data_IF_936114335903
#
_entry.id   IF_936114335903
#
_cell.length_a   1.000
_cell.length_b   1.000
_cell.length_c   1.000
_cell.angle_alpha   90.00
_cell.angle_beta   90.00
_cell.angle_gamma   90.00
#
_symmetry.space_group_name_H-M   'P 1'
#
loop_
_entity.id
_entity.type
_entity.pdbx_description
1 polymer ?
#
# COMPACT_ATOMS: atom_id res chain seq x y z
N UNK A 1 32.81 -26.81 -41.51
CA UNK A 1 32.82 -25.24 -41.65
C UNK A 1 32.97 -24.75 -40.13
N UNK A 2 33.20 -23.97 -39.53
CA UNK A 2 32.98 -22.90 -38.27
C UNK A 2 31.99 -22.30 -38.84
N UNK A 3 30.96 -22.16 -37.47
CA UNK A 3 29.51 -21.29 -37.93
C UNK A 3 29.79 -20.23 -37.84
N UNK A 4 29.66 -19.16 -38.64
CA UNK A 4 29.82 -17.87 -39.01
C UNK A 4 28.76 -16.70 -39.25
N UNK A 5 28.05 -16.09 -38.76
CA UNK A 5 27.07 -15.29 -39.44
C UNK A 5 27.52 -14.48 -40.04
N UNK A 6 28.98 -14.29 -40.47
CA UNK A 6 29.04 -13.08 -41.09
C UNK A 6 29.03 -13.60 -42.84
N UNK A 7 27.71 -13.66 -43.29
CA UNK A 7 27.34 -14.39 -44.70
C UNK A 7 28.51 -13.72 -45.65
N UNK A 8 28.43 -14.18 -46.74
CA UNK A 8 28.90 -13.65 -48.09
C UNK A 8 27.68 -13.54 -49.04
N UNK A 9 27.84 -12.28 -49.70
CA UNK A 9 26.60 -11.53 -50.52
C UNK A 9 27.36 -12.59 -51.90
N UNK A 10 26.22 -12.87 -52.38
CA UNK A 10 26.98 -12.81 -54.18
C UNK A 10 26.99 -12.17 -54.91
N UNK A 11 28.42 -12.15 -55.30
CA UNK A 11 28.61 -10.88 -55.97
C UNK A 11 27.81 -10.17 -57.25
N UNK A 12 27.66 -9.30 -57.64
CA UNK A 12 27.14 -8.45 -58.94
C UNK A 12 27.82 -9.27 -60.41
N UNK A 13 27.24 -10.09 -60.67
CA UNK A 13 27.79 -10.66 -61.96
C UNK A 13 28.52 -11.97 -61.62
N UNK A 14 28.39 -12.56 -60.71
CA UNK A 14 29.26 -13.56 -60.62
C UNK A 14 28.45 -14.92 -61.12
N UNK A 15 29.12 -15.62 -61.94
CA UNK A 15 28.06 -16.72 -63.32
C UNK A 15 28.44 -17.73 -62.36
N UNK A 16 29.85 -17.99 -61.80
CA UNK A 16 30.04 -19.28 -61.68
C UNK A 16 29.56 -19.83 -60.36
N UNK A 17 29.60 -20.67 -59.38
CA UNK A 17 29.49 -21.40 -58.00
C UNK A 17 28.39 -19.95 -57.35
N UNK A 18 27.78 -19.41 -57.89
CA UNK A 18 26.57 -18.86 -57.55
C UNK A 18 25.97 -20.18 -56.26
N UNK A 19 25.54 -21.21 -56.88
CA UNK A 19 24.37 -22.04 -55.82
C UNK A 19 25.35 -22.55 -54.77
N UNK A 20 26.71 -22.75 -54.83
CA UNK A 20 27.49 -23.36 -53.80
C UNK A 20 27.50 -22.00 -52.91
N UNK A 21 27.92 -20.64 -53.55
CA UNK A 21 27.98 -19.67 -52.26
C UNK A 21 26.45 -19.59 -51.44
N UNK A 22 25.41 -19.78 -51.99
CA UNK A 22 24.51 -20.01 -51.31
C UNK A 22 23.80 -20.69 -50.66
N UNK A 23 24.15 -21.80 -50.89
CA UNK A 23 24.04 -23.20 -50.37
C UNK A 23 25.18 -23.20 -48.49
N UNK A 24 26.22 -22.60 -49.28
CA UNK A 24 27.49 -22.10 -47.96
C UNK A 24 26.76 -21.47 -46.54
N UNK A 25 26.04 -20.32 -47.72
CA UNK A 25 25.44 -19.51 -46.61
C UNK A 25 24.11 -19.84 -45.99
N UNK A 26 23.63 -20.77 -46.46
CA UNK A 26 22.36 -21.69 -45.80
C UNK A 26 22.62 -22.34 -44.44
N UNK A 27 23.86 -23.19 -45.02
CA UNK A 27 24.55 -23.95 -43.77
C UNK A 27 25.09 -23.50 -42.64
N UNK A 28 25.81 -22.13 -42.96
CA UNK A 28 26.00 -21.04 -41.85
C UNK A 28 24.75 -20.84 -41.12
N UNK A 29 23.97 -20.19 -41.51
CA UNK A 29 22.98 -19.55 -41.22
C UNK A 29 21.73 -20.94 -40.24
N UNK A 30 21.90 -21.59 -41.11
CA UNK A 30 20.85 -22.94 -39.67
C UNK A 30 21.50 -23.09 -38.98
N UNK A 31 22.89 -23.16 -38.78
CA UNK A 31 23.97 -23.59 -38.01
C UNK A 31 24.45 -23.21 -36.95
N UNK A 32 24.79 -21.65 -37.26
CA UNK A 32 24.53 -20.20 -36.14
C UNK A 32 23.15 -20.19 -35.61
N UNK A 33 22.14 -20.76 -36.12
CA UNK A 33 20.85 -20.34 -35.61
C UNK A 33 20.19 -21.59 -34.51
N UNK A 34 20.52 -22.57 -34.65
CA UNK A 34 20.56 -23.38 -33.70
C UNK A 34 21.62 -24.45 -32.71
N UNK A 35 22.80 -23.34 -32.80
CA UNK A 35 24.01 -24.39 -32.38
C UNK A 35 24.40 -23.21 -30.81
N UNK A 36 24.74 -23.81 -29.38
CA UNK A 36 24.91 -23.50 -28.57
C UNK A 36 26.03 -23.53 -28.60
N UNK A 37 26.99 -21.77 -27.92
CA UNK A 37 28.33 -21.87 -28.11
C UNK A 37 28.47 -21.56 -26.17
N UNK A 38 29.11 -22.84 -26.07
CA UNK A 38 29.69 -23.12 -24.26
C UNK A 38 30.69 -22.05 -24.02
N UNK A 39 30.74 -21.35 -23.14
CA UNK A 39 31.61 -20.39 -23.03
C UNK A 39 32.32 -20.99 -21.96
N UNK A 40 33.40 -21.10 -21.89
CA UNK A 40 34.75 -21.55 -20.83
C UNK A 40 34.74 -20.34 -19.96
N UNK A 41 34.55 -20.58 -18.93
CA UNK A 41 35.08 -19.15 -17.56
C UNK A 41 35.97 -20.00 -16.17
N UNK A 42 36.82 -20.96 -16.53
CA UNK A 42 37.51 -20.90 -15.87
C UNK A 42 38.83 -20.57 -15.54
N UNK A 43 39.00 -19.89 -16.57
CA UNK A 43 39.88 -18.90 -16.44
C UNK A 43 39.69 -17.37 -15.90
N UNK A 44 38.60 -17.09 -15.50
CA UNK A 44 37.92 -15.80 -14.98
C UNK A 44 37.20 -15.00 -15.96
N UNK A 45 36.96 -14.17 -16.09
CA UNK A 45 36.47 -13.30 -17.04
C UNK A 45 36.27 -13.39 -18.82
N UNK A 46 35.25 -13.69 -19.55
CA UNK A 46 35.62 -13.75 -20.35
C UNK A 46 35.29 -12.88 -21.56
N UNK A 47 36.01 -12.88 -22.56
CA UNK A 47 36.04 -11.31 -23.79
C UNK A 47 35.87 -12.74 -24.99
N UNK A 48 34.64 -12.64 -25.30
CA UNK A 48 34.45 -12.86 -27.25
C UNK A 48 34.67 -12.32 -27.58
N UNK A 49 35.49 -13.22 -28.80
CA UNK A 49 36.09 -12.63 -30.32
C UNK A 49 34.76 -12.63 -31.11
N UNK A 50 34.44 -11.30 -31.95
CA UNK A 50 34.02 -11.35 -33.21
C UNK A 50 33.56 -12.40 -33.72
N UNK A 51 34.28 -13.30 -33.84
CA UNK A 51 33.98 -15.11 -34.64
C UNK A 51 33.34 -15.69 -33.46
N UNK A 52 33.67 -15.85 -32.32
CA UNK A 52 32.77 -16.67 -31.55
C UNK A 52 31.43 -16.09 -30.84
N UNK A 53 31.60 -15.01 -30.90
CA UNK A 53 30.39 -13.92 -30.72
C UNK A 53 29.48 -14.60 -32.14
N UNK A 54 29.82 -14.66 -33.44
CA UNK A 54 29.06 -14.92 -34.80
C UNK A 54 28.68 -16.49 -34.59
N UNK A 55 29.54 -17.38 -33.98
CA UNK A 55 29.05 -18.48 -34.34
C UNK A 55 27.99 -19.19 -33.53
N UNK A 56 27.42 -18.98 -32.63
CA UNK A 56 25.93 -19.41 -32.32
C UNK A 56 24.93 -18.11 -32.49
N UNK A 57 23.73 -18.44 -31.96
CA UNK A 57 22.51 -17.55 -31.51
C UNK A 57 22.90 -17.42 -29.94
N UNK A 58 23.13 -18.88 -29.34
CA UNK A 58 22.71 -18.87 -27.62
C UNK A 58 23.75 -19.40 -27.37
N UNK A 59 24.26 -18.63 -26.25
CA UNK A 59 25.80 -18.63 -25.47
C UNK A 59 25.10 -19.23 -24.32
N UNK A 60 26.24 -20.00 -23.42
CA UNK A 60 25.83 -20.59 -21.87
C UNK A 60 27.07 -20.89 -21.27
N UNK A 61 27.09 -21.12 -20.28
CA UNK A 61 28.44 -21.26 -19.08
C UNK A 61 28.98 -22.69 -19.57
N UNK A 62 29.73 -22.85 -20.16
CA UNK A 62 30.53 -24.44 -20.35
C UNK A 62 30.19 -25.60 -19.31
N UNK A 63 30.31 -24.92 -17.94
CA UNK A 63 30.37 -25.80 -16.72
C UNK A 63 29.65 -24.93 -15.34
N UNK A 64 29.47 -25.79 -14.24
CA UNK A 64 29.15 -24.38 -13.09
C UNK A 64 30.36 -24.11 -12.96
N UNK A 65 30.09 -22.76 -12.49
CA UNK A 65 30.74 -21.26 -12.37
C UNK A 65 31.68 -21.36 -10.74
N UNK A 66 32.79 -21.22 -10.48
CA UNK A 66 33.18 -21.06 -9.27
C UNK A 66 33.14 -20.03 -8.53
N UNK A 67 32.29 -18.95 -9.43
CA UNK A 67 32.18 -17.65 -8.79
C UNK A 67 31.70 -16.60 -9.40
N UNK A 68 31.37 -15.47 -9.28
CA UNK A 68 30.35 -14.39 -10.44
C UNK A 68 31.48 -14.54 -11.48
N UNK A 69 31.01 -13.90 -12.42
CA UNK A 69 31.55 -14.04 -13.95
C UNK A 69 31.12 -12.86 -14.38
N UNK A 70 32.02 -12.10 -15.71
CA UNK A 70 31.53 -11.61 -16.59
C UNK A 70 31.82 -12.04 -18.05
N UNK A 71 30.80 -12.11 -19.05
CA UNK A 71 31.00 -11.86 -20.19
C UNK A 71 31.15 -10.64 -21.19
N UNK A 72 32.39 -10.66 -21.95
CA UNK A 72 32.33 -9.05 -22.56
C UNK A 72 32.11 -9.63 -24.16
N UNK A 73 31.05 -8.81 -24.74
CA UNK A 73 30.79 -9.23 -26.25
C UNK A 73 31.59 -7.65 -27.13
N UNK A 74 31.72 -8.57 -28.79
CA UNK A 74 32.16 -7.77 -29.13
C UNK A 74 31.11 -6.48 -29.71
N UNK A 75 31.79 -5.45 -30.13
CA UNK A 75 30.89 -3.99 -30.73
C UNK A 75 30.35 -4.30 -32.32
N UNK A 76 29.62 -6.31 -32.41
CA UNK A 76 29.28 -6.41 -33.76
C UNK A 76 27.53 -6.16 -33.65
N UNK A 77 26.96 -5.81 -34.58
CA UNK A 77 25.15 -5.83 -34.53
C UNK A 77 24.42 -6.71 -34.58
N UNK A 78 24.33 -7.69 -34.09
CA UNK A 78 23.47 -8.66 -33.95
C UNK A 78 22.59 -9.08 -32.60
N UNK A 79 21.27 -9.53 -33.14
CA UNK A 79 20.74 -10.62 -31.80
C UNK A 79 21.38 -11.49 -31.36
N UNK A 80 21.13 -12.13 -29.81
CA UNK A 80 21.37 -13.16 -29.14
C UNK A 80 20.54 -13.77 -28.03
N UNK A 81 21.27 -14.61 -27.30
CA UNK A 81 20.73 -15.39 -26.38
C UNK A 81 21.52 -15.61 -24.92
N UNK A 82 21.75 -15.41 -24.06
CA UNK A 82 22.61 -15.74 -23.16
C UNK A 82 21.73 -16.58 -21.77
N UNK A 83 21.59 -17.73 -21.52
CA UNK A 83 21.13 -18.37 -20.90
C UNK A 83 22.58 -18.97 -19.51
N UNK A 84 22.18 -18.04 -18.83
CA UNK A 84 23.10 -18.37 -17.60
C UNK A 84 22.35 -19.78 -16.91
N UNK A 85 23.21 -20.80 -17.12
CA UNK A 85 22.66 -22.33 -16.47
C UNK A 85 23.38 -22.55 -15.36
N UNK A 86 24.03 -21.59 -14.52
CA UNK A 86 24.59 -21.61 -13.65
C UNK A 86 23.31 -21.87 -12.50
N UNK A 87 23.60 -22.80 -11.12
CA UNK A 87 22.78 -22.88 -10.48
C UNK A 87 23.09 -21.92 -8.92
N UNK A 88 24.13 -20.79 -8.60
CA UNK A 88 24.79 -20.42 -7.81
C UNK A 88 24.85 -18.90 -8.34
N UNK A 89 25.66 -18.84 -9.48
CA UNK A 89 26.60 -17.48 -9.58
C UNK A 89 25.77 -16.38 -10.94
N UNK A 90 25.43 -15.34 -10.61
CA UNK A 90 25.31 -14.52 -11.58
C UNK A 90 26.22 -14.10 -12.80
N UNK A 91 25.72 -13.96 -14.03
CA UNK A 91 26.56 -13.81 -15.02
C UNK A 91 26.71 -11.97 -16.08
N UNK A 92 27.45 -11.28 -15.62
CA UNK A 92 27.13 -9.97 -16.04
C UNK A 92 27.55 -9.81 -17.72
N UNK A 93 26.77 -9.49 -18.24
CA UNK A 93 26.76 -8.92 -19.36
C UNK A 93 27.35 -7.95 -20.17
N UNK A 94 28.41 -7.59 -20.81
CA UNK A 94 29.25 -5.89 -21.00
C UNK A 94 29.54 -6.17 -22.44
N UNK A 95 29.07 -5.06 -23.05
CA UNK A 95 29.78 -4.60 -24.69
C UNK A 95 31.30 -4.09 -24.33
N UNK A 96 32.07 -4.03 -25.26
CA UNK A 96 33.58 -3.77 -25.21
C UNK A 96 33.66 -2.45 -24.78
N UNK A 97 34.02 -1.74 -23.68
CA UNK A 97 35.26 -1.28 -23.07
C UNK A 97 35.75 -1.25 -21.87
N UNK A 98 36.64 -1.24 -21.92
CA UNK A 98 37.44 -2.08 -20.59
C UNK A 98 37.45 -0.97 -19.51
N UNK A 99 36.86 0.55 -19.70
CA UNK A 99 37.05 1.47 -19.05
C UNK A 99 35.36 2.21 -18.70
N UNK A 100 34.46 1.91 -19.24
CA UNK A 100 33.18 2.59 -19.11
C UNK A 100 32.55 2.20 -17.61
N UNK A 101 32.36 3.42 -16.89
CA UNK A 101 31.64 3.31 -15.05
C UNK A 101 30.57 2.33 -15.71
N UNK A 102 30.93 1.16 -14.31
CA UNK A 102 29.78 -0.24 -14.25
C UNK A 102 27.83 0.53 -14.49
N UNK A 103 27.67 1.94 -14.86
CA UNK A 103 26.57 1.68 -15.01
C UNK A 103 25.94 2.10 -16.52
N UNK A 104 26.73 2.46 -17.59
CA UNK A 104 26.30 2.17 -18.62
C UNK A 104 26.25 0.77 -19.53
N UNK A 105 24.82 0.40 -19.14
CA UNK A 105 24.72 -0.78 -20.21
C UNK A 105 25.24 -2.19 -19.73
N UNK A 106 25.62 -2.90 -18.92
CA UNK A 106 25.83 -4.26 -18.13
C UNK A 106 24.00 -5.05 -17.88
N UNK A 107 24.51 -6.10 -18.37
CA UNK A 107 23.01 -7.16 -17.72
C UNK A 107 22.95 -7.88 -16.76
N UNK A 108 22.95 -8.56 -15.90
CA UNK A 108 23.41 -9.03 -14.97
C UNK A 108 22.21 -9.92 -15.19
N UNK A 109 22.65 -11.17 -15.42
CA UNK A 109 22.02 -12.44 -15.71
C UNK A 109 21.77 -13.44 -14.41
N UNK A 110 20.99 -13.60 -13.52
CA UNK A 110 21.05 -14.63 -12.51
C UNK A 110 20.95 -15.65 -12.59
N UNK A 111 21.20 -16.94 -11.51
CA UNK A 111 21.39 -18.68 -11.75
C UNK A 111 19.66 -18.74 -12.52
N UNK A 112 20.10 -19.39 -13.47
CA UNK A 112 19.06 -20.06 -14.45
C UNK A 112 17.96 -18.93 -14.87
N UNK A 113 18.34 -17.17 -15.06
CA UNK A 113 17.51 -17.02 -16.09
C UNK A 113 18.60 -16.86 -17.83
N UNK A 114 17.76 -16.09 -18.57
CA UNK A 114 18.07 -15.61 -19.64
C UNK A 114 18.10 -14.21 -20.42
N UNK A 115 19.04 -14.05 -20.42
CA UNK A 115 18.91 -12.66 -21.47
C UNK A 115 19.08 -12.76 -23.01
N UNK A 116 17.56 -11.77 -23.42
CA UNK A 116 17.31 -11.82 -25.17
C UNK A 116 17.23 -10.38 -25.10
N UNK A 117 18.57 -10.16 -26.51
CA UNK A 117 18.46 -9.01 -26.91
C UNK A 117 19.50 -9.06 -27.81
N UNK A 118 20.08 -7.70 -28.07
CA UNK A 118 21.11 -7.54 -29.02
C UNK A 118 22.16 -6.45 -29.08
N UNK A 119 23.35 -6.58 -29.80
CA UNK A 119 24.44 -5.55 -29.39
C UNK A 119 24.07 -4.65 -31.11
N UNK A 120 24.21 -3.16 -30.84
CA UNK A 120 23.95 -2.64 -31.49
C UNK A 120 25.51 -2.04 -32.59
N UNK A 121 26.25 -2.90 -32.33
CA UNK A 121 27.77 -2.61 -33.51
C UNK A 121 28.42 -1.41 -32.80
N UNK A 122 27.88 -1.02 -31.50
CA UNK A 122 28.84 0.34 -31.42
C UNK A 122 29.49 -0.05 -29.59
N UNK A 123 30.18 0.48 -29.05
CA UNK A 123 30.51 0.49 -27.37
C UNK A 123 30.24 1.72 -26.71
N UNK A 124 29.54 1.72 -25.90
CA UNK A 124 28.67 0.63 -25.16
C UNK A 124 27.15 0.48 -25.87
N UNK A 125 26.63 -0.64 -26.06
CA UNK A 125 26.10 -1.22 -27.34
C UNK A 125 24.89 -2.22 -26.95
N UNK A 126 25.02 -2.66 -25.63
CA UNK A 126 24.47 -3.82 -25.45
C UNK A 126 22.81 -3.33 -25.01
N UNK A 127 21.52 -3.83 -25.25
CA UNK A 127 19.79 -4.50 -25.26
C UNK A 127 19.49 -5.07 -25.12
N UNK A 128 18.44 -4.87 -24.28
CA UNK A 128 17.84 -6.10 -24.19
C UNK A 128 17.24 -6.67 -22.70
N UNK A 129 16.13 -7.79 -22.30
CA UNK A 129 15.42 -7.77 -21.09
C UNK A 129 16.32 -9.16 -20.76
N UNK A 130 15.96 -9.54 -19.50
CA UNK A 130 16.19 -10.44 -18.75
C UNK A 130 14.88 -11.04 -18.02
N UNK A 131 15.06 -12.54 -18.55
CA UNK A 131 13.45 -13.25 -18.23
C UNK A 131 13.68 -14.29 -17.48
N UNK A 132 13.26 -14.16 -16.38
CA UNK A 132 13.14 -15.43 -15.25
C UNK A 132 12.57 -16.65 -15.96
N UNK A 133 13.14 -17.92 -15.66
CA UNK A 133 12.34 -19.15 -16.34
C UNK A 133 11.94 -19.86 -15.27
N UNK A 134 11.70 -19.32 -14.06
CA UNK A 134 11.42 -19.97 -12.78
C UNK A 134 10.44 -19.18 -12.18
N UNK A 135 9.45 -18.51 -12.15
CA UNK A 135 8.32 -18.33 -11.33
C UNK A 135 8.18 -16.66 -11.03
N UNK A 136 8.98 -16.33 -11.27
CA UNK A 136 9.49 -14.96 -10.60
C UNK A 136 8.35 -14.04 -11.14
N UNK A 137 7.73 -13.23 -10.23
CA UNK A 137 6.78 -12.33 -10.29
C UNK A 137 7.06 -10.95 -11.39
N UNK A 138 5.99 -10.67 -11.95
CA UNK A 138 6.05 -9.39 -12.47
C UNK A 138 7.05 -8.72 -11.61
N UNK A 139 7.89 -7.84 -11.78
CA UNK A 139 8.27 -6.39 -10.72
C UNK A 139 8.51 -5.49 -11.81
N UNK A 140 7.57 -4.18 -11.80
CA UNK A 140 8.38 -3.23 -13.00
C UNK A 140 9.31 -2.25 -12.53
N UNK A 141 10.11 -1.78 -12.47
CA UNK A 141 11.08 -1.17 -12.31
C UNK A 141 11.06 -0.01 -11.20
N UNK A 142 9.91 0.11 -10.18
CA UNK A 142 9.59 1.07 -9.34
C UNK A 142 9.07 -0.05 -7.77
N UNK A 143 9.82 -1.55 -8.17
CA UNK A 143 9.49 -2.44 -6.87
C UNK A 143 8.17 -2.02 -5.83
N UNK A 144 7.34 -2.31 -6.43
CA UNK A 144 6.12 -2.92 -5.64
C UNK A 144 5.02 -2.46 -5.97
N UNK A 145 4.45 -1.93 -6.56
CA UNK A 145 3.10 -1.56 -6.53
C UNK A 145 2.31 -3.01 -6.97
N UNK A 146 2.78 -4.48 -7.65
CA UNK A 146 2.06 -5.50 -7.82
C UNK A 146 3.01 -6.73 -7.55
N UNK A 147 2.54 -7.05 -6.41
CA UNK A 147 3.53 -8.27 -6.47
C UNK A 147 2.69 -9.37 -6.94
N UNK A 148 2.42 -10.47 -7.47
CA UNK A 148 2.14 -11.72 -8.19
C UNK A 148 2.88 -12.90 -7.45
N UNK A 149 2.24 -13.67 -6.86
CA UNK A 149 3.00 -15.20 -6.57
C UNK A 149 3.69 -16.31 -7.57
N UNK A 150 4.46 -16.67 -6.72
CA UNK A 150 4.92 -17.99 -8.29
C UNK A 150 3.89 -18.42 -9.01
N UNK A 151 3.10 -18.81 -7.61
CA UNK A 151 1.75 -19.78 -8.10
C UNK A 151 1.09 -18.86 -9.25
N UNK A 152 1.25 -17.67 -9.01
CA UNK A 152 -0.23 -17.09 -9.92
C UNK A 152 -1.18 -16.75 -9.23
N UNK A 153 -1.32 -17.29 -7.96
CA UNK A 153 -2.95 -17.59 -7.11
C UNK A 153 -3.15 -16.03 -6.27
N UNK A 154 -1.62 -15.66 -5.96
CA UNK A 154 -2.37 -14.64 -5.33
C UNK A 154 -1.51 -13.04 -5.54
N UNK A 155 -2.38 -11.93 -5.81
CA UNK A 155 -1.50 -10.74 -6.30
C UNK A 155 -1.92 -10.25 -4.97
N UNK A 156 -0.95 -9.57 -4.80
CA UNK A 156 -1.07 -8.71 -3.56
C UNK A 156 -0.48 -6.43 -4.27
N UNK A 157 -1.24 -5.59 -3.91
CA UNK A 157 -1.36 -4.42 -4.06
C UNK A 157 -0.07 -4.23 -2.75
N UNK A 158 1.02 -3.68 -2.98
CA UNK A 158 2.54 -2.95 -1.82
C UNK A 158 1.53 -2.67 -1.11
N UNK A 159 0.80 -1.65 -1.20
CA UNK A 159 0.11 -0.44 -0.14
C UNK A 159 -1.05 -1.19 0.63
N UNK A 160 -0.91 -2.53 0.77
CA UNK A 160 -1.75 -3.92 1.56
C UNK A 160 -0.81 -4.80 2.51
N UNK A 161 0.51 -5.09 2.19
CA UNK A 161 1.46 -5.29 3.07
C UNK A 161 1.26 -5.14 4.38
N UNK A 162 1.15 -6.63 5.13
CA UNK A 162 0.97 -6.57 6.84
C UNK A 162 -0.57 -7.14 6.90
N UNK A 163 -1.58 -7.52 6.28
CA UNK A 163 -2.73 -7.70 5.87
C UNK A 163 -3.98 -7.94 7.11
N UNK A 164 -4.38 -7.20 8.11
CA UNK A 164 -5.39 -7.45 8.72
C UNK A 164 -6.61 -7.08 8.05
N UNK A 165 -7.69 -7.90 7.98
CA UNK A 165 -8.80 -7.68 7.74
C UNK A 165 -9.70 -6.12 7.97
N UNK A 166 -10.45 -5.38 6.70
CA UNK A 166 -10.74 -4.14 7.43
C UNK A 166 -10.05 -2.77 6.62
N UNK A 167 -8.63 -3.13 6.30
CA UNK A 167 -7.69 -2.22 5.45
C UNK A 167 -8.81 -1.57 4.11
N UNK A 168 -8.55 -0.47 4.57
CA UNK A 168 -9.20 0.42 3.05
C UNK A 168 -8.16 1.28 2.49
N UNK A 169 -8.11 1.10 1.12
CA UNK A 169 -7.71 2.24 0.51
C UNK A 169 -8.03 3.35 0.02
N UNK A 170 -7.35 4.93 0.04
CA UNK A 170 -7.92 5.53 -0.12
C UNK A 170 -6.54 6.60 -1.24
N UNK A 171 -7.00 7.76 -2.01
CA UNK A 171 -6.25 8.74 -2.55
C UNK A 171 -6.15 9.93 -2.00
N UNK A 172 -4.88 10.20 -0.83
CA UNK A 172 -4.63 11.51 -0.31
C UNK A 172 -3.46 12.33 -1.48
N UNK A 173 -4.49 13.02 -1.68
CA UNK A 173 -3.92 14.92 -2.68
C UNK A 173 -3.07 15.60 -1.62
N UNK A 174 -2.73 15.16 -0.75
CA UNK A 174 -1.73 15.83 -0.45
C UNK A 174 -0.05 15.76 -0.79
N UNK A 175 0.57 16.26 -0.30
CA UNK A 175 2.09 15.99 -1.15
C UNK A 175 2.74 14.99 -0.21
N UNK A 176 3.71 14.27 -0.49
CA UNK A 176 3.32 13.63 -1.86
C UNK A 176 1.62 12.95 -2.28
N UNK A 177 0.96 13.28 -3.39
CA UNK A 177 -0.37 12.92 -3.27
C UNK A 177 -0.01 11.39 -3.77
N UNK A 178 -0.75 10.47 -3.73
CA UNK A 178 -0.89 9.10 -3.79
C UNK A 178 -1.92 8.23 -3.20
N UNK A 179 -1.82 7.29 -3.52
CA UNK A 179 -2.74 6.00 -2.69
C UNK A 179 -2.21 5.65 -1.28
N UNK A 180 -3.05 5.60 -0.23
CA UNK A 180 -2.36 5.09 1.07
C UNK A 180 -3.36 4.57 1.71
N UNK A 181 -3.28 3.40 2.79
CA UNK A 181 -3.86 2.68 3.59
C UNK A 181 -4.61 3.46 4.79
N UNK A 182 -5.19 3.13 4.88
CA UNK A 182 -6.70 3.57 6.17
C UNK A 182 -6.23 1.91 7.01
N UNK A 183 -5.96 2.31 8.48
CA UNK A 183 -5.97 1.10 9.26
C UNK A 183 -7.41 0.97 9.28
N UNK A 184 -7.68 -0.77 9.77
CA UNK A 184 -8.94 -0.97 9.89
C UNK A 184 -9.60 -0.22 11.29
N UNK A 185 -11.56 0.30 11.10
CA UNK A 185 -11.43 0.69 12.05
C UNK A 185 -12.32 -0.51 13.23
N UNK A 186 -12.57 0.03 14.47
CA UNK A 186 -13.21 -0.26 15.44
C UNK A 186 -14.70 -1.20 15.03
N UNK A 187 -14.80 -2.42 15.70
CA UNK A 187 -16.60 -2.25 15.50
C UNK A 187 -17.75 -1.55 15.44
N UNK A 188 -18.33 -1.25 14.96
CA UNK A 188 -19.31 -0.34 14.87
C UNK A 188 -19.33 1.18 14.77
N UNK A 189 -18.03 1.02 14.23
CA UNK A 189 -17.67 2.28 13.58
C UNK A 189 -17.88 2.47 12.22
N UNK A 190 -18.14 3.52 11.47
CA UNK A 190 -18.30 3.84 9.93
C UNK A 190 -17.72 4.98 8.93
N UNK A 191 -16.72 4.95 8.00
CA UNK A 191 -16.48 5.51 7.52
C UNK A 191 -16.86 6.84 6.99
N UNK A 192 -16.32 7.72 7.30
CA UNK A 192 -16.49 9.07 6.87
C UNK A 192 -15.89 9.71 5.71
N UNK A 193 -15.78 10.39 4.98
CA UNK A 193 -15.66 10.70 3.61
C UNK A 193 -14.45 11.86 3.99
N UNK A 194 -15.37 12.75 4.90
CA UNK A 194 -14.37 14.25 5.21
C UNK A 194 -14.34 15.14 4.37
N UNK A 195 -15.21 15.16 3.24
CA UNK A 195 -14.93 15.44 1.67
C UNK A 195 -13.54 15.68 1.60
N UNK A 196 -12.80 16.69 1.44
CA UNK A 196 -11.53 16.74 0.73
C UNK A 196 -10.37 16.00 1.13
N UNK A 197 -10.57 15.93 2.77
CA UNK A 197 -9.69 15.38 3.94
C UNK A 197 -9.73 14.05 3.69
N UNK A 198 -8.73 13.31 4.07
CA UNK A 198 -8.54 11.95 4.28
C UNK A 198 -9.75 11.35 4.93
N UNK A 199 -10.33 10.19 4.35
CA UNK A 199 -11.48 9.68 5.11
C UNK A 199 -11.01 9.41 6.61
N UNK A 200 -11.85 9.16 7.55
CA UNK A 200 -11.38 8.72 9.04
C UNK A 200 -12.94 7.83 9.76
N UNK A 201 -12.05 7.04 10.43
CA UNK A 201 -13.69 5.73 11.02
C UNK A 201 -14.00 7.13 12.10
N UNK A 202 -15.80 6.65 12.23
CA UNK A 202 -16.26 7.48 13.02
C UNK A 202 -17.27 6.73 13.99
N UNK A 203 -17.87 7.21 15.08
CA UNK A 203 -18.54 6.70 15.78
C UNK A 203 -20.02 7.41 15.45
N UNK A 204 -21.25 6.22 15.95
CA UNK A 204 -22.16 6.59 15.51
C UNK A 204 -22.81 7.49 16.11
N UNK A 205 -23.42 8.53 15.99
CA UNK A 205 -23.67 9.73 16.83
C UNK A 205 -25.14 9.17 17.96
N UNK A 206 -25.04 9.21 18.75
CA UNK A 206 -26.11 9.20 19.86
C UNK A 206 -26.38 9.94 21.21
N UNK A 207 -27.97 10.68 20.66
CA UNK A 207 -28.40 11.73 21.51
C UNK A 207 -29.00 10.90 22.68
N UNK A 208 -29.11 11.66 23.90
CA UNK A 208 -29.90 11.28 24.84
C UNK A 208 -30.80 12.81 25.28
N UNK A 209 -32.13 12.51 24.97
CA UNK A 209 -32.61 13.29 25.65
C UNK A 209 -33.47 13.65 26.67
N UNK A 210 -33.66 15.01 27.67
CA UNK A 210 -34.62 14.70 28.70
C UNK A 210 -35.38 15.67 28.59
N UNK A 211 -36.41 15.37 28.92
CA UNK A 211 -37.72 16.07 28.70
C UNK A 211 -38.53 16.19 29.84
N UNK A 212 -38.87 17.72 31.27
CA UNK A 212 -39.64 17.49 31.98
C UNK A 212 -40.93 18.38 32.23
N UNK A 213 -42.33 18.15 31.81
CA UNK A 213 -42.92 19.19 31.80
C UNK A 213 -42.95 19.60 33.47
N UNK A 214 -43.55 21.06 33.77
CA UNK A 214 -43.81 21.42 35.14
C UNK A 214 -42.67 21.98 35.44
N UNK A 215 -42.74 22.42 37.06
CA UNK A 215 -41.85 22.66 37.81
C UNK A 215 -40.88 21.41 39.01
N UNK A 216 -39.94 21.10 38.96
CA UNK A 216 -39.34 19.32 39.70
C UNK A 216 -39.69 19.60 41.11
N UNK A 217 -39.72 18.65 41.77
CA UNK A 217 -39.80 19.04 43.66
C UNK A 217 -38.02 18.50 43.59
N UNK A 218 -37.77 18.96 44.74
CA UNK A 218 -36.67 19.23 45.38
C UNK A 218 -36.13 17.54 45.39
N UNK A 219 -35.11 16.87 44.73
CA UNK A 219 -34.61 16.06 44.37
C UNK A 219 -35.42 14.65 43.64
N UNK A 220 -36.26 15.15 43.02
CA UNK A 220 -37.19 14.50 41.79
C UNK A 220 -35.77 13.85 40.62
N UNK A 221 -36.46 12.61 40.45
CA UNK A 221 -36.15 11.98 39.36
C UNK A 221 -36.97 12.51 38.03
N UNK A 222 -36.50 13.80 37.14
CA UNK A 222 -36.96 13.80 35.88
C UNK A 222 -36.77 13.25 34.82
N UNK A 223 -35.98 12.85 34.39
CA UNK A 223 -35.54 12.01 33.72
C UNK A 223 -34.79 10.49 33.89
N UNK A 224 -35.29 9.34 33.08
CA UNK A 224 -34.52 8.08 32.85
C UNK A 224 -34.51 7.31 31.59
N UNK A 225 -33.13 6.77 31.17
CA UNK A 225 -33.11 6.25 30.30
C UNK A 225 -32.16 5.07 30.63
N UNK A 226 -32.44 3.97 30.15
CA UNK A 226 -31.36 2.92 30.10
C UNK A 226 -30.55 2.81 28.61
N UNK A 227 -29.56 2.35 28.73
CA UNK A 227 -28.97 2.71 27.50
C UNK A 227 -28.63 1.23 26.90
N UNK A 228 -28.95 1.07 26.08
CA UNK A 228 -28.62 -0.34 25.21
C UNK A 228 -27.39 -0.69 24.33
N UNK A 229 -26.52 0.19 24.40
CA UNK A 229 -25.00 0.07 24.31
C UNK A 229 -24.65 0.94 24.40
N UNK A 230 -23.28 1.11 24.50
CA UNK A 230 -22.39 2.19 25.17
C UNK A 230 -22.33 3.01 24.72
N UNK A 231 -22.01 4.07 25.45
CA UNK A 231 -22.37 5.80 25.24
C UNK A 231 -21.38 6.07 25.59
N UNK A 232 -20.23 7.24 24.72
CA UNK A 232 -19.28 7.96 25.04
C UNK A 232 -19.78 9.11 25.35
N UNK A 233 -19.73 10.20 26.34
CA UNK A 233 -19.92 11.53 26.26
C UNK A 233 -18.58 12.39 26.35
N UNK A 234 -18.26 13.08 25.01
CA UNK A 234 -17.38 13.88 25.43
C UNK A 234 -17.01 14.91 26.87
N UNK A 235 -16.23 15.05 26.91
CA UNK A 235 -15.54 16.20 28.47
C UNK A 235 -16.56 17.18 28.34
N UNK A 236 -17.36 17.55 29.77
CA UNK A 236 -18.14 18.67 30.00
C UNK A 236 -19.56 18.36 28.88
N UNK A 237 -19.58 17.25 28.40
CA UNK A 237 -20.66 17.08 27.43
C UNK A 237 -20.78 18.00 26.16
N UNK A 238 -19.67 18.19 25.83
CA UNK A 238 -19.16 19.35 24.70
C UNK A 238 -20.58 18.93 23.84
N UNK A 239 -20.85 20.34 23.43
CA UNK A 239 -21.98 19.55 21.89
C UNK A 239 -23.58 19.67 22.32
N UNK A 240 -23.75 19.65 24.18
CA UNK A 240 -24.87 19.41 24.68
C UNK A 240 -25.95 20.91 24.60
N UNK A 241 -27.21 20.37 24.52
CA UNK A 241 -27.99 21.69 24.74
C UNK A 241 -29.35 21.81 25.03
N UNK A 242 -29.72 22.38 25.46
CA UNK A 242 -31.20 22.76 26.49
C UNK A 242 -31.75 23.95 26.92
N UNK A 243 -32.85 23.71 27.26
CA UNK A 243 -33.99 25.38 26.58
C UNK A 243 -34.94 24.97 27.97
N UNK A 244 -35.59 26.21 28.74
CA UNK A 244 -36.51 26.11 30.09
C UNK A 244 -37.59 26.82 29.70
N UNK A 245 -38.97 26.83 29.80
CA UNK A 245 -39.49 27.27 29.60
C UNK A 245 -40.09 28.76 30.72
N UNK A 246 -39.22 28.47 31.91
CA UNK A 246 -39.64 29.38 32.95
C UNK A 246 -37.89 29.14 33.84
N UNK A 247 -37.17 30.58 33.85
CA UNK A 247 -36.10 30.89 34.24
C UNK A 247 -36.07 29.87 36.12
N UNK A 248 -35.62 29.84 36.20
CA UNK A 248 -35.20 29.93 37.83
C UNK A 248 -34.60 30.94 38.89
N UNK A 249 -35.08 31.32 40.17
CA UNK A 249 -34.88 32.28 40.83
C UNK A 249 -32.82 32.03 41.14
N UNK A 250 -32.57 30.65 41.27
CA UNK A 250 -31.53 30.69 41.56
C UNK A 250 -30.72 29.69 40.62
N UNK A 251 -28.99 29.31 40.18
CA UNK A 251 -28.79 28.35 39.79
C UNK A 251 -29.43 27.22 39.67
N UNK A 252 -30.37 26.30 38.75
CA UNK A 252 -30.92 24.89 38.97
C UNK A 252 -29.85 24.01 38.44
N UNK A 253 -29.17 23.37 39.42
CA UNK A 253 -28.38 21.72 39.16
C UNK A 253 -28.77 20.41 38.80
N UNK A 254 -28.98 20.15 38.00
CA UNK A 254 -29.70 19.18 37.50
C UNK A 254 -28.29 18.08 37.84
N UNK A 255 -28.26 16.82 38.36
CA UNK A 255 -27.40 15.85 38.62
C UNK A 255 -27.80 15.13 37.71
N UNK A 256 -26.65 14.32 36.83
CA UNK A 256 -26.42 13.34 35.63
C UNK A 256 -25.93 12.34 36.28
N UNK A 257 -26.46 11.20 36.54
CA UNK A 257 -26.05 9.89 37.27
C UNK A 257 -26.20 8.67 36.06
N UNK A 258 -25.00 8.12 36.56
CA UNK A 258 -24.95 6.61 36.40
C UNK A 258 -24.79 5.50 36.96
N UNK A 259 -26.15 4.89 37.07
CA UNK A 259 -26.22 3.48 38.25
C UNK A 259 -26.86 4.16 39.48
N UNK A 260 -26.88 5.85 39.50
CA UNK A 260 -26.74 5.93 40.80
C UNK A 260 -25.35 7.24 41.11
N UNK A 261 -24.65 7.42 40.15
CA UNK A 261 -23.08 7.61 40.44
C UNK A 261 -23.10 9.15 39.30
N UNK A 262 -22.93 9.85 40.16
CA UNK A 262 -22.97 11.42 39.73
C UNK A 262 -21.61 11.36 38.95
N UNK A 263 -21.94 11.37 37.18
CA UNK A 263 -21.22 11.57 36.35
C UNK A 263 -20.73 12.86 35.94
N UNK A 264 -21.66 13.79 36.27
CA UNK A 264 -21.81 15.19 35.63
C UNK A 264 -23.35 15.91 36.35
N UNK A 265 -23.11 17.42 35.75
CA UNK A 265 -24.40 18.49 36.05
C UNK A 265 -24.65 19.20 35.08
N UNK A 266 -25.69 19.42 34.53
CA UNK A 266 -26.41 20.46 34.02
C UNK A 266 -26.83 21.72 35.12
N UNK A 267 -26.54 22.81 34.69
CA UNK A 267 -26.50 23.58 35.25
C UNK A 267 -27.30 24.60 34.95
N UNK A 268 -28.53 25.32 35.09
CA UNK A 268 -29.34 26.21 34.86
C UNK A 268 -29.41 27.98 35.26
N UNK A 269 -28.65 28.40 35.18
CA UNK A 269 -28.75 30.28 35.46
C UNK A 269 -29.66 30.64 35.49
N UNK A 270 -30.02 31.92 36.28
CA UNK A 270 -31.41 32.69 36.30
C UNK A 270 -31.87 33.34 34.92
N UNK A 271 -30.57 33.62 33.77
CA UNK A 271 -30.56 33.97 32.99
C UNK A 271 -31.12 33.18 31.87
N UNK A 272 -31.92 31.84 32.10
CA UNK A 272 -31.97 30.66 31.51
C UNK A 272 -30.85 29.67 30.55
N UNK A 273 -29.23 30.25 30.75
CA UNK A 273 -28.28 29.40 30.17
C UNK A 273 -28.02 28.19 30.97
N UNK A 274 -27.73 27.43 29.62
CA UNK A 274 -27.37 25.84 30.03
C UNK A 274 -25.63 26.09 30.49
N UNK A 275 -25.04 25.66 31.04
CA UNK A 275 -24.00 25.19 31.29
C UNK A 275 -23.36 23.65 31.77
N UNK A 276 -23.31 22.87 31.03
CA UNK A 276 -22.29 21.57 30.98
C UNK A 276 -21.46 21.03 31.75
N UNK A 277 -21.64 20.08 32.53
CA UNK A 277 -19.74 20.18 32.89
C UNK A 277 -19.80 18.02 33.20
N UNK A 278 -18.82 17.58 33.15
CA UNK A 278 -18.98 15.89 33.42
C UNK A 278 -17.64 16.09 34.62
N UNK A 279 -17.79 15.20 35.89
CA UNK A 279 -17.11 14.89 36.47
C UNK A 279 -15.64 14.93 36.45
N UNK A 280 -15.04 15.74 37.17
CA UNK A 280 -13.61 15.87 36.60
C UNK A 280 -13.45 16.79 35.25
N UNK A 281 -14.32 17.42 34.72
CA UNK A 281 -13.59 17.93 33.58
C UNK A 281 -13.27 16.68 32.15
N UNK A 282 -13.54 15.20 32.44
CA UNK A 282 -13.14 14.52 31.49
C UNK A 282 -14.51 13.51 30.80
N UNK A 283 -14.04 12.95 29.55
CA UNK A 283 -15.28 12.22 28.73
C UNK A 283 -15.61 11.03 30.17
N UNK A 284 -17.03 10.88 29.57
CA UNK A 284 -17.47 9.52 30.61
C UNK A 284 -17.82 8.52 29.32
N UNK A 285 -18.50 7.52 29.93
CA UNK A 285 -18.57 6.45 29.04
C UNK A 285 -19.74 5.91 29.88
N UNK A 286 -21.06 5.18 29.61
CA UNK A 286 -21.60 4.44 30.06
C UNK A 286 -22.38 3.13 29.64
N UNK A 287 -21.87 2.07 30.41
CA UNK A 287 -21.73 1.03 29.50
C UNK A 287 -23.56 0.51 29.10
N UNK A 288 -23.61 -0.13 28.04
CA UNK A 288 -24.91 -0.98 28.06
C UNK A 288 -25.80 -1.58 29.06
N UNK A 289 -27.07 -1.34 29.41
CA UNK A 289 -27.51 -1.69 30.51
C UNK A 289 -27.59 -1.17 31.50
N UNK A 290 -26.91 -0.14 31.70
CA UNK A 290 -26.48 1.13 32.69
C UNK A 290 -27.90 1.73 32.45
N UNK A 291 -28.68 2.55 33.87
CA UNK A 291 -29.29 3.46 33.71
C UNK A 291 -28.72 4.66 33.68
N UNK A 292 -29.24 6.08 32.72
CA UNK A 292 -28.81 7.34 33.25
C UNK A 292 -30.04 7.64 33.58
N UNK A 293 -29.72 8.79 34.54
CA UNK A 293 -30.58 9.34 35.34
C UNK A 293 -30.36 10.61 35.87
N UNK A 294 -31.59 11.54 35.38
CA UNK A 294 -31.51 12.63 35.91
C UNK A 294 -32.31 12.82 37.09
N UNK A 295 -31.59 13.49 37.96
CA UNK A 295 -31.59 14.13 39.08
C UNK A 295 -32.19 15.83 39.08
N UNK A 296 -33.34 16.17 39.92
CA UNK A 296 -33.24 17.50 40.07
C UNK A 296 -32.60 18.17 41.45
N UNK A 297 -32.08 19.25 41.50
CA UNK A 297 -31.27 19.70 42.91
C UNK A 297 -31.66 19.09 43.94
N UNK A 298 -31.03 18.76 45.26
CA UNK A 298 -31.66 18.53 46.48
C UNK A 298 -32.12 19.70 47.13
N UNK A 299 -31.31 20.44 46.85
CA UNK A 299 -31.93 21.80 48.21
C UNK A 299 -33.53 21.98 47.88
N UNK A 300 -34.15 22.31 49.35
CA UNK A 300 -35.51 22.58 49.31
C UNK A 300 -35.76 23.98 49.47
N UNK A 301 -36.69 24.50 48.84
CA UNK A 301 -37.15 23.57 47.56
C UNK A 301 -35.94 24.27 46.54
N UNK A 302 -36.30 23.19 45.28
CA UNK A 302 -35.06 23.18 44.35
C UNK A 302 -34.78 24.36 43.59
N UNK A 303 -35.98 24.79 43.16
CA UNK A 303 -36.48 26.32 42.71
C UNK A 303 -38.00 26.16 42.19
N UNK A 304 -38.81 27.22 42.79
CA UNK A 304 -40.46 27.24 42.58
C UNK A 304 -40.66 27.59 40.93
N UNK A 305 -39.90 28.08 40.77
CA UNK A 305 -40.19 28.54 38.99
C UNK A 305 -39.81 28.43 38.11
N UNK A 306 -38.51 27.12 38.32
CA UNK A 306 -37.52 26.19 37.16
C UNK A 306 -39.05 25.48 36.53
N UNK A 307 -39.04 25.42 35.44
CA UNK A 307 -39.89 24.69 34.51
C UNK A 307 -40.05 24.41 33.36
N UNK A 308 -40.39 23.23 32.48
CA UNK A 308 -40.77 22.83 31.64
C UNK A 308 -39.30 23.08 30.90
N UNK A 309 -38.23 21.96 31.57
CA UNK A 309 -36.59 21.70 31.17
C UNK A 309 -36.91 20.70 29.83
N UNK A 310 -36.10 20.70 29.09
CA UNK A 310 -35.28 20.19 27.78
C UNK A 310 -34.13 20.26 27.69
N UNK A 311 -33.58 19.06 27.48
CA UNK A 311 -31.63 18.97 27.22
C UNK A 311 -31.32 17.51 26.37
N UNK A 312 -30.18 17.81 26.09
CA UNK A 312 -30.25 16.77 25.07
C UNK A 312 -28.39 16.39 25.55
N UNK A 313 -28.10 15.49 25.85
CA UNK A 313 -26.75 15.26 25.74
C UNK A 313 -26.17 14.54 24.21
N UNK A 314 -25.39 15.16 24.15
CA UNK A 314 -24.87 14.86 22.99
C UNK A 314 -23.49 13.38 22.73
N UNK A 315 -23.72 12.57 22.59
CA UNK A 315 -22.78 11.47 22.42
C UNK A 315 -23.09 10.75 21.30
N UNK A 316 -21.76 9.63 21.61
CA UNK A 316 -21.54 8.73 20.58
C UNK A 316 -22.00 7.21 20.33
N UNK A 317 -22.24 6.38 20.15
CA UNK A 317 -22.36 5.25 20.11
C UNK A 317 -20.87 4.25 20.13
N UNK A 318 -20.65 3.47 21.24
CA UNK A 318 -19.35 2.79 21.18
C UNK A 318 -19.12 1.22 21.28
#
# INVERSE_FOLDING_TARGET
>A
MANDLNLYLIADGQADDQWQTSNDGLTQLANATTDTYAVDFSAGNVTLTSTQYRSAMVFKPSAALAAARTLILPAVKRPFEFHNSDATYTVTLKSTDGASPETALTKAVAPGEIFIGYTNGSSPGLYGAVVSTSGSGVSDGDKGDITVSGTGTVWSVDAFTGGVAGNILYYDGNSPAGWQRLAPGTSGQFLKTLGSAAPAWGDPPYDVPLSFSGTPTAGQLIGKTVVTRDVAFPANFSGSAGHIGTNPTSTFAIDVQDNGVSIGTISISTGGVFTFTTSSGTAKTVSSGHRLEFYAPANSPADATAANIAATLKGSAS
#
